data_IF_578027436425
#
_entry.id   IF_578027436425
#
_cell.length_a   1.000
_cell.length_b   1.000
_cell.length_c   1.000
_cell.angle_alpha   90.00
_cell.angle_beta   90.00
_cell.angle_gamma   90.00
#
_symmetry.space_group_name_H-M   'P 1'
#
loop_
_entity.id
_entity.type
_entity.pdbx_description
1 polymer ?
#
# COMPACT_ATOMS: atom_id res chain seq x y z
N UNK A 1 4.80 -11.36 -19.72
CA UNK A 1 4.76 -10.49 -18.51
C UNK A 1 4.04 -11.30 -17.37
N UNK A 2 4.56 -11.47 -16.41
CA UNK A 2 3.63 -11.84 -15.26
C UNK A 2 3.33 -10.69 -14.59
N UNK A 3 1.86 -10.07 -13.92
CA UNK A 3 1.35 -9.03 -13.44
C UNK A 3 1.43 -9.59 -12.48
N UNK A 4 1.40 -8.74 -11.13
CA UNK A 4 1.13 -8.46 -9.75
C UNK A 4 0.56 -7.25 -9.60
N UNK A 5 0.86 -7.60 -7.75
CA UNK A 5 0.75 -6.46 -7.59
C UNK A 5 2.02 -6.45 -5.72
N UNK A 6 1.99 -4.95 -5.64
CA UNK A 6 2.68 -4.63 -4.32
C UNK A 6 1.87 -4.73 -2.79
N UNK A 7 2.24 -4.69 -2.05
CA UNK A 7 1.66 -5.08 -0.54
C UNK A 7 2.41 -4.87 0.69
N UNK A 8 1.86 -5.17 1.71
CA UNK A 8 2.80 -4.64 3.07
C UNK A 8 3.59 -6.26 3.55
N UNK A 9 4.60 -5.98 3.49
CA UNK A 9 5.51 -6.97 3.88
C UNK A 9 4.84 -8.15 4.74
N UNK A 10 4.18 -7.46 5.94
CA UNK A 10 3.76 -8.18 7.23
C UNK A 10 2.57 -8.45 7.07
N UNK A 11 2.01 -9.00 5.64
CA UNK A 11 0.61 -9.68 5.65
C UNK A 11 1.15 -10.91 4.91
N UNK A 12 1.92 -11.04 4.74
CA UNK A 12 2.26 -12.49 4.50
C UNK A 12 4.04 -12.89 4.26
N UNK A 13 3.85 -14.29 3.61
CA UNK A 13 5.32 -14.92 3.13
C UNK A 13 5.50 -15.24 2.28
N UNK A 14 6.85 -15.35 1.76
CA UNK A 14 6.82 -16.41 0.44
C UNK A 14 6.42 -17.72 0.42
N UNK A 15 5.22 -17.99 -0.85
CA UNK A 15 4.90 -19.18 -0.97
C UNK A 15 3.72 -19.16 -0.20
N UNK A 16 2.94 -17.99 0.16
CA UNK A 16 1.60 -17.93 0.70
C UNK A 16 1.13 -17.73 -0.13
N UNK A 17 -0.58 -18.32 -0.22
CA UNK A 17 -1.59 -18.18 -1.26
C UNK A 17 -2.52 -17.09 -1.03
N UNK A 18 -2.67 -16.42 -1.82
CA UNK A 18 -3.18 -14.97 -1.84
C UNK A 18 -4.90 -14.88 -2.54
N UNK A 19 -5.81 -14.54 -1.44
CA UNK A 19 -7.41 -14.52 -2.28
C UNK A 19 -7.73 -13.78 -2.42
N UNK A 20 -8.62 -13.23 -3.40
CA UNK A 20 -9.69 -11.90 -3.28
C UNK A 20 -10.67 -11.84 -2.48
N UNK A 21 -11.21 -10.73 -2.82
CA UNK A 21 -12.92 -10.15 -2.03
C UNK A 21 -13.69 -11.70 -2.05
N UNK A 22 -13.96 -12.31 -2.71
CA UNK A 22 -14.68 -13.16 -3.59
C UNK A 22 -14.15 -14.82 -2.81
N UNK A 23 -12.97 -15.03 -2.34
CA UNK A 23 -12.09 -15.97 -1.80
C UNK A 23 -11.70 -17.16 -3.06
N UNK A 24 -11.60 -16.36 -3.95
CA UNK A 24 -11.03 -16.81 -5.01
C UNK A 24 -9.69 -16.52 -4.92
N UNK A 25 -9.09 -17.66 -5.48
CA UNK A 25 -7.32 -17.74 -5.70
C UNK A 25 -6.84 -16.20 -6.17
N UNK A 26 -5.88 -15.40 -5.72
CA UNK A 26 -5.82 -14.82 -6.68
C UNK A 26 -4.21 -14.89 -7.64
N UNK A 27 -3.41 -15.19 -6.29
CA UNK A 27 -2.02 -15.74 -6.97
C UNK A 27 -0.93 -16.23 -5.20
N UNK A 28 0.28 -15.27 -5.51
CA UNK A 28 1.16 -16.05 -4.51
C UNK A 28 1.53 -15.32 -4.32
N UNK A 29 2.28 -15.08 -2.54
CA UNK A 29 3.15 -14.22 -2.08
C UNK A 29 4.94 -14.37 -2.72
N UNK A 30 5.61 -14.11 -3.65
CA UNK A 30 6.51 -13.82 -3.86
C UNK A 30 7.95 -13.59 -3.20
N UNK A 31 7.47 -12.30 -2.50
CA UNK A 31 8.53 -12.11 -1.60
C UNK A 31 7.89 -11.22 -0.81
N UNK A 32 8.69 -11.06 1.01
CA UNK A 32 8.26 -10.31 1.69
C UNK A 32 9.41 -9.88 2.61
N UNK A 33 9.53 -8.81 2.69
CA UNK A 33 10.72 -8.13 3.53
C UNK A 33 9.79 -7.39 5.13
N UNK A 34 10.32 -7.86 6.65
CA UNK A 34 9.10 -7.19 7.41
C UNK A 34 9.91 -7.98 8.47
N UNK A 35 10.57 -7.14 9.25
CA UNK A 35 10.71 -5.98 9.75
C UNK A 35 11.36 -5.58 9.26
N UNK A 36 12.15 -4.33 9.50
CA UNK A 36 13.11 -3.35 8.98
C UNK A 36 12.51 -2.04 8.00
N UNK A 37 12.19 -3.24 7.29
CA UNK A 37 10.93 -2.65 6.11
C UNK A 37 9.70 -3.23 6.01
N UNK A 38 8.71 -2.56 5.20
CA UNK A 38 7.47 -3.47 5.05
C UNK A 38 6.50 -3.40 4.13
N UNK A 39 7.45 -4.46 3.46
CA UNK A 39 6.85 -4.51 1.74
C UNK A 39 6.81 -6.02 1.33
N UNK A 40 6.08 -6.29 0.37
CA UNK A 40 5.76 -7.48 -0.50
C UNK A 40 5.48 -7.27 -2.06
N UNK A 41 5.56 -8.52 -2.80
CA UNK A 41 5.05 -8.32 -3.85
C UNK A 41 3.86 -9.65 -4.06
N UNK A 42 2.94 -9.53 -4.70
CA UNK A 42 2.27 -11.17 -5.12
C UNK A 42 1.94 -11.31 -6.99
N UNK A 43 2.49 -12.35 -6.83
CA UNK A 43 2.40 -12.60 -8.67
C UNK A 43 0.55 -13.21 -8.59
N UNK A 44 0.06 -12.61 -10.12
CA UNK A 44 -1.66 -12.77 -10.37
C UNK A 44 -1.43 -13.89 -11.12
N UNK A 45 -2.25 -14.39 -10.98
CA UNK A 45 -2.92 -15.49 -12.22
C UNK A 45 -4.22 -16.05 -11.65
N UNK A 46 -4.17 -17.49 -11.83
CA UNK A 46 -5.79 -18.04 -11.75
C UNK A 46 -7.30 -17.11 -12.28
N UNK A 47 -6.84 -16.70 -13.79
CA UNK A 47 -7.98 -16.18 -14.08
C UNK A 47 -7.70 -14.52 -13.84
N UNK A 48 -7.45 -14.32 -12.84
CA UNK A 48 -6.85 -12.99 -12.23
C UNK A 48 -5.71 -11.75 -13.30
N UNK A 49 -5.90 -10.48 -13.74
CA UNK A 49 -5.15 -9.66 -14.27
C UNK A 49 -4.75 -8.46 -13.54
N UNK A 50 -3.83 -7.58 -13.46
CA UNK A 50 -4.01 -6.10 -12.74
C UNK A 50 -4.59 -4.87 -14.03
N UNK A 51 -4.92 -4.39 -13.25
CA UNK A 51 -5.43 -3.09 -13.89
C UNK A 51 -4.72 -1.84 -12.87
N UNK A 52 -4.30 -0.88 -13.85
CA UNK A 52 -3.76 0.46 -13.63
C UNK A 52 -4.57 1.16 -12.60
N UNK A 53 -5.39 1.04 -12.01
CA UNK A 53 -6.01 1.39 -11.23
C UNK A 53 -6.48 1.26 -9.63
N UNK A 54 -6.41 2.43 -8.55
CA UNK A 54 -6.32 2.58 -7.29
C UNK A 54 -8.06 2.42 -6.94
N UNK A 55 -8.82 1.17 -6.14
CA UNK A 55 -10.21 1.22 -6.23
C UNK A 55 -10.83 2.32 -5.60
N UNK A 56 -12.02 3.31 -5.48
CA UNK A 56 -12.45 4.40 -4.61
C UNK A 56 -13.43 4.25 -3.86
N UNK A 57 -13.70 3.02 -3.71
CA UNK A 57 -15.10 2.42 -2.99
C UNK A 57 -16.55 2.91 -3.37
N UNK A 58 -16.57 3.15 -4.38
CA UNK A 58 -18.14 4.03 -4.28
C UNK A 58 -17.83 5.34 -4.08
N UNK A 59 -17.03 5.75 -2.99
CA UNK A 59 -17.08 7.09 -2.65
C UNK A 59 -16.58 8.31 -3.61
N UNK A 60 -15.30 7.54 -4.64
CA UNK A 60 -15.26 8.15 -5.60
C UNK A 60 -15.04 7.66 -6.95
N UNK A 61 -14.73 8.11 -7.96
CA UNK A 61 -14.15 7.23 -9.23
C UNK A 61 -13.05 6.34 -8.96
N UNK A 62 -12.70 5.42 -9.13
CA UNK A 62 -11.21 4.49 -9.46
C UNK A 62 -10.34 5.77 -10.12
N UNK A 63 -8.81 5.29 -9.17
CA UNK A 63 -8.11 6.41 -9.58
C UNK A 63 -7.05 5.77 -10.57
N UNK A 64 -6.96 6.41 -12.06
CA UNK A 64 -5.78 6.25 -12.60
C UNK A 64 -4.66 6.05 -12.03
N UNK A 65 -3.80 5.42 -12.20
CA UNK A 65 -2.29 4.93 -11.81
C UNK A 65 -1.46 5.80 -13.33
N UNK A 66 -0.92 6.89 -13.26
CA UNK A 66 0.10 7.48 -14.46
C UNK A 66 1.49 7.28 -14.33
N UNK A 67 1.73 7.10 -12.93
CA UNK A 67 3.24 7.09 -12.59
C UNK A 67 3.57 7.04 -10.90
N UNK A 68 4.48 7.13 -10.71
CA UNK A 68 5.44 7.03 -9.17
C UNK A 68 5.96 7.54 -8.59
N UNK A 69 5.69 8.86 -9.53
CA UNK A 69 6.62 10.41 -8.58
C UNK A 69 6.23 11.06 -7.40
N UNK A 70 6.84 11.20 -6.73
CA UNK A 70 6.99 11.03 -5.41
C UNK A 70 6.55 12.14 -4.70
N UNK A 71 5.47 12.16 -3.91
CA UNK A 71 4.53 13.20 -3.69
C UNK A 71 5.31 14.20 -2.37
N UNK A 72 5.59 15.54 -2.54
CA UNK A 72 6.58 16.65 -1.20
C UNK A 72 5.46 16.32 -0.33
N UNK A 73 6.65 16.80 0.88
CA UNK A 73 5.53 16.66 2.20
C UNK A 73 4.56 17.86 1.79
N UNK A 74 3.02 18.06 2.56
CA UNK A 74 2.29 19.24 2.36
C UNK A 74 1.33 18.45 1.09
N UNK A 75 1.98 17.81 0.21
CA UNK A 75 1.25 17.36 -0.39
C UNK A 75 -0.61 16.96 -0.50
N UNK A 76 -1.54 16.67 -0.79
CA UNK A 76 -2.67 15.77 -0.66
C UNK A 76 -2.19 14.69 -1.13
N UNK A 77 -2.60 13.39 -0.22
CA UNK A 77 -2.44 11.86 -0.62
C UNK A 77 -3.90 11.47 -0.27
N UNK A 78 -4.24 10.02 -0.66
CA UNK A 78 -5.46 9.50 -0.28
C UNK A 78 -4.92 7.73 -0.09
N UNK A 79 -5.70 7.23 0.17
CA UNK A 79 -5.58 5.89 0.48
C UNK A 79 -6.72 5.04 0.24
N UNK A 80 -6.63 3.88 -0.30
CA UNK A 80 -7.68 2.84 -0.38
C UNK A 80 -7.34 1.63 0.59
N UNK A 81 -8.09 1.42 1.42
CA UNK A 81 -8.64 0.13 1.94
C UNK A 81 -9.35 -0.66 2.09
N UNK A 82 -9.60 -1.76 2.45
CA UNK A 82 -10.77 -2.93 2.38
C UNK A 82 -11.64 -2.86 3.99
N UNK A 83 -11.04 -2.35 4.91
CA UNK A 83 -11.50 -1.75 5.94
C UNK A 83 -12.29 -0.65 6.16
N UNK A 84 -11.60 0.46 5.57
CA UNK A 84 -11.83 1.53 5.79
C UNK A 84 -12.58 2.49 4.27
N UNK A 85 -12.36 1.69 3.29
CA UNK A 85 -12.58 2.56 2.09
C UNK A 85 -11.74 3.35 1.36
N UNK A 86 -12.07 4.40 1.30
CA UNK A 86 -11.04 5.90 0.70
C UNK A 86 -11.29 6.99 1.82
N UNK A 87 -10.29 7.32 1.90
CA UNK A 87 -10.02 8.37 3.24
C UNK A 87 -8.62 9.32 2.30
N UNK A 88 -8.35 10.51 2.58
CA UNK A 88 -7.40 11.50 2.05
C UNK A 88 -7.31 12.00 3.36
N UNK A 89 -5.79 12.96 2.66
CA UNK A 89 -4.82 13.55 3.87
C UNK A 89 -3.52 14.06 3.32
N UNK A 90 -2.75 14.19 4.17
CA UNK A 90 -1.08 15.04 3.86
C UNK A 90 -0.37 14.36 4.13
N UNK A 91 0.29 14.63 3.83
CA UNK A 91 2.03 14.19 4.01
C UNK A 91 2.61 14.71 4.28
N UNK A 92 3.12 14.21 5.71
CA UNK A 92 3.52 15.13 7.02
C UNK A 92 5.31 14.98 7.08
N UNK A 93 5.58 14.01 6.84
CA UNK A 93 6.85 13.61 7.02
C UNK A 93 7.70 12.30 6.14
N UNK A 94 9.19 12.26 6.07
CA UNK A 94 9.06 11.46 4.73
C UNK A 94 10.79 10.97 5.58
N UNK A 95 11.41 9.63 5.52
CA UNK A 95 12.45 8.55 5.80
C UNK A 95 11.86 8.46 7.53
N UNK A 96 11.03 8.08 8.18
CA UNK A 96 10.91 8.43 9.58
C UNK A 96 10.66 6.72 10.25
N UNK A 97 11.15 6.49 11.34
CA UNK A 97 11.65 5.33 11.96
C UNK A 97 10.05 5.20 13.14
N UNK A 98 9.08 4.07 12.15
CA UNK A 98 8.33 3.62 13.23
C UNK A 98 8.50 2.25 14.18
N UNK A 99 8.54 2.27 15.37
CA UNK A 99 8.38 1.26 16.63
C UNK A 99 7.28 0.61 16.79
N UNK A 100 6.89 -0.10 16.73
CA UNK A 100 5.70 -0.93 16.24
C UNK A 100 5.19 -1.55 18.03
N UNK A 101 3.96 -1.51 17.96
CA UNK A 101 3.84 -2.35 19.35
C UNK A 101 4.46 -3.86 20.23
N UNK A 102 4.85 -4.25 18.66
CA UNK A 102 5.09 -5.58 19.22
C UNK A 102 6.73 -5.60 19.27
N UNK A 103 7.57 -4.48 19.50
CA UNK A 103 8.51 -4.37 19.30
C UNK A 103 9.52 -4.55 17.85
N UNK A 104 8.86 -4.45 16.75
CA UNK A 104 9.19 -4.44 15.22
C UNK A 104 9.43 -2.96 15.14
N UNK A 105 10.81 -2.98 14.34
CA UNK A 105 11.15 -1.54 13.73
C UNK A 105 11.12 -1.55 12.36
N UNK A 106 10.39 -0.27 11.83
CA UNK A 106 10.16 -0.10 10.13
C UNK A 106 10.71 1.18 10.04
N UNK A 107 12.38 0.76 8.86
CA UNK A 107 12.71 2.34 8.78
C UNK A 107 11.82 2.99 7.41
N UNK A 108 12.64 4.27 6.95
CA UNK A 108 12.27 4.95 5.61
C UNK A 108 10.57 4.95 5.63
N UNK A 109 9.85 5.14 6.33
CA UNK A 109 8.63 5.53 5.60
C UNK A 109 7.95 6.98 6.07
N UNK A 110 7.17 6.88 5.16
CA UNK A 110 6.15 8.28 5.16
C UNK A 110 4.78 8.10 5.70
N UNK A 111 4.92 9.63 6.80
CA UNK A 111 3.95 9.92 7.79
C UNK A 111 3.05 10.51 6.99
N UNK A 112 1.57 10.49 7.05
CA UNK A 112 0.44 11.24 6.47
C UNK A 112 -0.41 11.00 7.68
N UNK A 113 -1.65 12.36 7.56
CA UNK A 113 -2.59 12.47 7.83
C UNK A 113 -3.72 11.96 7.54
N UNK A 114 -3.43 10.68 6.99
CA UNK A 114 -4.68 9.52 6.74
C UNK A 114 -5.06 8.62 7.38
N UNK A 115 -6.14 8.29 7.88
CA UNK A 115 -6.91 7.63 8.58
C UNK A 115 -6.59 6.42 8.26
N UNK A 116 -6.68 5.10 9.05
CA UNK A 116 -6.80 3.44 8.76
C UNK A 116 -7.02 2.76 9.90
N UNK A 117 -7.73 1.88 9.61
CA UNK A 117 -7.83 0.51 10.85
C UNK A 117 -7.84 -0.61 10.52
N UNK A 118 -7.12 -1.51 11.55
CA UNK A 118 -6.80 -3.14 11.20
C UNK A 118 -7.79 -3.66 10.12
N UNK A 119 -6.83 -3.90 8.80
CA UNK A 119 -7.30 -4.58 7.67
C UNK A 119 -7.17 -3.91 6.65
N UNK A 120 -6.84 -2.86 6.52
CA UNK A 120 -6.55 -1.34 5.76
C UNK A 120 -4.51 -1.89 5.24
N UNK A 121 -4.11 -2.50 6.12
CA UNK A 121 -2.53 -2.58 5.96
C UNK A 121 -2.36 -3.49 4.20
N UNK A 122 -1.33 -2.58 3.73
CA UNK A 122 -1.18 -3.05 2.30
C UNK A 122 -1.55 -2.15 0.96
N UNK A 123 -2.74 -1.46 1.63
CA UNK A 123 -3.66 -0.77 0.39
C UNK A 123 -2.58 0.40 -0.17
N UNK A 124 -3.17 0.66 -1.10
CA UNK A 124 -2.27 1.98 -1.95
C UNK A 124 -2.76 3.08 -1.89
N UNK A 125 -1.86 4.03 -1.15
CA UNK A 125 -1.42 4.92 -1.26
C UNK A 125 -1.03 5.78 -2.76
N UNK A 126 -1.94 6.94 -3.42
CA UNK A 126 -1.81 7.64 -4.66
C UNK A 126 -2.28 9.04 -3.83
N UNK A 127 -1.19 10.25 -4.88
CA UNK A 127 -1.81 11.56 -4.95
C UNK A 127 -1.92 11.74 -6.33
N UNK A 128 -2.94 12.30 -6.64
CA UNK A 128 -3.43 12.66 -8.12
C UNK A 128 -3.61 11.26 -8.89
N UNK A 129 -2.46 10.92 -9.88
CA UNK A 129 -2.48 9.93 -10.52
C UNK A 129 -0.85 9.30 -10.47
N UNK A 130 -0.39 9.64 -9.06
CA UNK A 130 1.00 9.04 -9.18
C UNK A 130 1.31 8.00 -7.65
N UNK A 131 1.16 6.54 -8.27
CA UNK A 131 1.41 6.07 -6.89
C UNK A 131 2.39 6.57 -6.07
N UNK A 132 1.91 6.13 -4.51
CA UNK A 132 2.96 6.67 -3.23
C UNK A 132 3.47 5.33 -2.70
N UNK A 133 2.70 3.99 -2.40
CA UNK A 133 2.58 3.53 -1.64
C UNK A 133 1.88 2.46 -1.24
N UNK A 134 2.66 1.48 0.03
CA UNK A 134 1.44 0.84 0.67
C UNK A 134 1.38 1.09 2.38
N UNK A 135 0.43 0.88 3.13
CA UNK A 135 -0.13 1.13 4.15
C UNK A 135 0.59 -0.11 5.27
N UNK A 136 1.41 0.62 6.24
CA UNK A 136 2.51 -0.13 6.79
C UNK A 136 1.89 -0.32 8.38
N UNK A 137 1.07 1.24 8.76
CA UNK A 137 0.72 0.86 10.03
C UNK A 137 0.67 2.54 10.21
N UNK A 138 -0.11 2.70 11.71
CA UNK A 138 -0.69 4.24 12.24
C UNK A 138 -1.33 3.84 13.53
N UNK A 139 -1.70 5.07 13.80
CA UNK A 139 -2.55 4.87 15.00
C UNK A 139 -3.99 5.71 15.51
N UNK A 140 -5.03 5.52 15.80
CA UNK A 140 -6.07 6.37 15.69
C UNK A 140 -7.02 5.25 15.20
N UNK A 141 -8.23 5.94 14.83
CA UNK A 141 -9.15 5.33 13.00
C UNK A 141 -9.49 6.23 12.52
N UNK A 142 -10.52 6.06 11.47
CA UNK A 142 -11.77 6.69 10.80
C UNK A 142 -12.78 7.83 11.36
N UNK A 143 -12.67 7.53 12.51
CA UNK A 143 -13.94 8.29 13.66
C UNK A 143 -13.13 9.45 14.03
N UNK A 144 -11.96 9.00 14.72
CA UNK A 144 -11.66 10.32 15.63
C UNK A 144 -10.12 10.77 14.95
N UNK A 145 -10.12 10.49 13.73
CA UNK A 145 -8.43 10.97 13.44
C UNK A 145 -7.64 9.85 13.85
N UNK A 146 -6.44 10.59 12.84
CA UNK A 146 -4.70 9.69 13.71
C UNK A 146 -4.09 9.79 12.32
N UNK A 147 -2.51 9.04 12.87
CA UNK A 147 -1.77 9.28 11.50
C UNK A 147 -1.49 7.71 10.75
N UNK A 148 -0.80 8.14 9.86
CA UNK A 148 -0.70 6.57 9.25
C UNK A 148 0.53 6.74 8.55
N UNK A 149 1.74 5.63 8.20
CA UNK A 149 2.67 5.51 8.10
C UNK A 149 2.89 4.39 6.13
N UNK A 150 3.12 5.18 5.42
CA UNK A 150 3.05 4.14 4.33
C UNK A 150 4.68 3.64 3.57
N UNK A 151 5.01 2.79 3.15
CA UNK A 151 6.11 2.15 2.76
C UNK A 151 6.10 2.95 1.25
N UNK A 152 6.82 3.39 0.79
CA UNK A 152 7.28 3.74 -0.46
C UNK A 152 7.15 3.24 -1.66
N UNK A 153 6.74 3.26 -2.55
CA UNK A 153 6.27 2.31 -3.73
C UNK A 153 7.77 2.29 -4.32
N UNK A 154 8.39 3.23 -4.80
CA UNK A 154 9.63 3.09 -5.83
C UNK A 154 10.64 2.31 -5.20
N UNK A 155 10.90 2.26 -3.63
CA UNK A 155 11.33 1.28 -2.97
C UNK A 155 11.29 0.06 -3.62
N UNK A 156 10.01 -0.23 -2.98
CA UNK A 156 8.93 -1.60 -3.74
C UNK A 156 10.01 -1.83 -4.92
N UNK A 157 9.38 -1.38 -5.80
CA UNK A 157 9.64 -1.25 -6.94
C UNK A 157 11.21 -1.76 -7.86
N UNK A 158 11.90 -1.26 -6.94
CA UNK A 158 13.24 -0.87 -7.01
C UNK A 158 14.10 -2.40 -6.48
N UNK A 159 13.52 -3.06 -5.23
CA UNK A 159 13.78 -4.05 -4.35
C UNK A 159 13.77 -5.27 -5.61
N UNK A 160 12.35 -5.58 -6.05
CA UNK A 160 12.27 -6.36 -6.92
C UNK A 160 12.04 -6.87 -8.47
N UNK A 161 12.55 -5.39 -8.82
CA UNK A 161 12.42 -5.34 -10.01
C UNK A 161 11.32 -4.89 -10.70
N UNK A 162 10.48 -4.56 -9.94
CA UNK A 162 9.38 -4.32 -10.69
C UNK A 162 8.98 -3.21 -11.64
N UNK A 163 8.03 -3.28 -12.67
CA UNK A 163 8.05 -2.07 -13.75
C UNK A 163 6.17 -1.80 -13.26
N UNK A 164 5.87 -0.55 -12.82
CA UNK A 164 4.20 -0.44 -12.36
C UNK A 164 3.57 -0.27 -13.61
N UNK A 165 2.84 -0.72 -13.51
CA UNK A 165 1.35 -0.96 -14.92
C UNK A 165 0.61 0.72 -14.14
N UNK A 166 0.95 1.01 -15.64
CA UNK A 166 0.67 2.30 -15.97
C UNK A 166 -0.68 2.40 -17.15
N UNK A 167 -1.54 3.40 -16.68
CA UNK A 167 -2.60 3.72 -17.96
C UNK A 167 -2.07 4.46 -18.98
#
# INVERSE_FOLDING_TARGET
MRGGFVTAGHCGQPGAAVYGWDRSRLGTFEGASWPGNDYGWVSVGHGWWTEPVVLGWGTVSDALVRGSAEAPIGASVCRSGSTTGWHCGTVLGKNETVNYVGGEVVHGLTRTSVCAQGGDSGGSYISGDQAQGVTSGGWGDCTGGGETWHQPVNEILSAYGLTLHTA
#
